data_IF_123039784526
#
_entry.id   IF_123039784526
#
_cell.length_a   1.000
_cell.length_b   1.000
_cell.length_c   1.000
_cell.angle_alpha   90.00
_cell.angle_beta   90.00
_cell.angle_gamma   90.00
#
_symmetry.space_group_name_H-M   'P 1'
#
loop_
_entity.id
_entity.type
_entity.pdbx_description
1 polymer ?
#
# COMPACT_ATOMS: atom_id res chain seq x y z
N UNK A 1 -32.71 -30.79 -40.14
CA UNK A 1 -31.94 -30.66 -39.75
C UNK A 1 -31.70 -29.59 -38.51
N UNK A 2 -31.61 -30.06 -37.74
CA UNK A 2 -31.39 -28.99 -36.57
C UNK A 2 -30.04 -28.55 -35.72
N UNK A 3 -29.44 -27.62 -35.45
CA UNK A 3 -28.88 -27.71 -34.03
C UNK A 3 -28.31 -28.41 -33.20
N UNK A 4 -26.70 -28.37 -33.86
CA UNK A 4 -25.74 -28.98 -32.48
C UNK A 4 -25.07 -28.08 -32.25
N UNK A 5 -25.31 -26.70 -31.64
CA UNK A 5 -23.96 -25.70 -31.74
C UNK A 5 -24.63 -25.11 -30.02
N UNK A 6 -25.42 -25.82 -29.11
CA UNK A 6 -26.09 -25.08 -28.10
C UNK A 6 -24.88 -26.10 -26.94
N UNK A 7 -24.10 -27.26 -27.50
CA UNK A 7 -23.70 -28.24 -26.19
C UNK A 7 -22.13 -27.55 -25.77
N UNK A 8 -21.78 -27.05 -26.26
CA UNK A 8 -20.45 -26.54 -25.85
C UNK A 8 -20.14 -25.43 -25.39
N UNK A 9 -21.26 -24.39 -25.02
CA UNK A 9 -21.16 -23.31 -24.13
C UNK A 9 -21.44 -23.68 -22.66
N UNK A 10 -22.58 -25.30 -21.97
CA UNK A 10 -23.09 -25.36 -21.45
C UNK A 10 -21.57 -25.88 -20.29
N UNK A 11 -20.67 -26.31 -20.20
CA UNK A 11 -19.25 -26.98 -20.11
C UNK A 11 -18.80 -25.64 -19.37
N UNK A 12 -18.51 -24.88 -19.73
CA UNK A 12 -17.48 -23.25 -19.56
C UNK A 12 -18.06 -22.68 -18.18
N UNK A 13 -19.46 -23.25 -18.25
CA UNK A 13 -20.34 -22.01 -17.08
C UNK A 13 -20.58 -23.25 -15.89
N UNK A 14 -20.04 -24.51 -15.63
CA UNK A 14 -20.28 -25.56 -14.85
C UNK A 14 -18.74 -25.51 -13.78
N UNK A 15 -17.93 -24.98 -14.67
CA UNK A 15 -16.42 -25.39 -13.37
C UNK A 15 -16.66 -24.18 -12.36
N UNK A 16 -17.43 -23.00 -12.53
CA UNK A 16 -17.30 -22.12 -11.46
C UNK A 16 -18.44 -22.70 -9.85
N UNK A 17 -18.52 -24.10 -9.93
CA UNK A 17 -19.37 -24.31 -8.60
C UNK A 17 -18.21 -25.43 -7.40
N UNK A 18 -17.25 -24.92 -7.82
CA UNK A 18 -16.19 -25.81 -6.90
C UNK A 18 -15.45 -24.51 -5.84
N UNK A 19 -16.62 -25.16 -4.61
CA UNK A 19 -16.05 -24.70 -3.37
C UNK A 19 -15.89 -23.74 -2.63
N UNK A 20 -16.72 -22.80 -2.58
CA UNK A 20 -17.66 -22.14 -1.72
C UNK A 20 -17.73 -22.63 -0.38
N UNK A 21 -16.63 -22.73 0.34
CA UNK A 21 -16.55 -22.36 1.75
C UNK A 21 -16.37 -21.06 1.88
N UNK A 22 -17.86 -20.95 2.50
CA UNK A 22 -18.30 -19.82 2.80
C UNK A 22 -17.12 -19.04 3.70
N UNK A 23 -15.86 -18.66 3.15
CA UNK A 23 -15.50 -17.70 4.05
C UNK A 23 -16.00 -16.56 4.76
N UNK A 24 -15.94 -16.38 5.99
CA UNK A 24 -17.09 -14.72 5.94
C UNK A 24 -16.30 -13.86 5.65
N UNK A 25 -17.57 -13.26 5.26
CA UNK A 25 -17.85 -12.01 4.29
C UNK A 25 -16.59 -10.98 4.90
N UNK A 26 -15.30 -10.70 4.21
CA UNK A 26 -14.59 -9.60 5.53
C UNK A 26 -14.94 -8.61 5.84
N UNK A 27 -15.02 -8.67 6.87
CA UNK A 27 -15.72 -6.84 7.02
C UNK A 27 -15.07 -5.61 6.49
N UNK A 28 -16.14 -4.99 5.65
CA UNK A 28 -15.43 -3.30 5.10
C UNK A 28 -16.31 -2.33 5.83
N UNK A 29 -16.98 -2.65 7.08
CA UNK A 29 -17.97 -1.66 7.48
C UNK A 29 -17.13 -0.56 8.26
N UNK A 30 -17.59 0.36 8.80
CA UNK A 30 -17.45 1.38 10.20
C UNK A 30 -16.45 0.78 10.89
N UNK A 31 -14.88 0.93 11.83
CA UNK A 31 -15.09 0.64 12.84
C UNK A 31 -15.19 1.84 14.14
N UNK A 32 -16.06 1.09 15.10
CA UNK A 32 -15.81 2.22 16.39
C UNK A 32 -14.67 2.46 17.05
N UNK A 33 -14.63 3.68 16.68
CA UNK A 33 -13.63 4.21 17.30
C UNK A 33 -13.45 6.06 17.06
N UNK A 34 -12.99 6.78 17.80
CA UNK A 34 -12.78 8.32 18.09
C UNK A 34 -12.17 8.71 16.99
N UNK A 35 -11.87 10.08 17.26
CA UNK A 35 -10.81 10.68 15.93
C UNK A 35 -9.86 10.71 16.71
N UNK A 36 -9.19 10.59 17.47
CA UNK A 36 -7.33 9.87 17.98
C UNK A 36 -7.45 8.79 17.73
N UNK A 37 -8.35 7.68 18.30
CA UNK A 37 -8.19 6.22 17.60
C UNK A 37 -7.69 6.41 15.94
N UNK A 38 -8.24 7.12 15.41
CA UNK A 38 -8.33 7.01 13.44
C UNK A 38 -6.66 7.79 13.56
N UNK A 39 -6.74 8.97 14.06
CA UNK A 39 -5.35 9.75 13.48
C UNK A 39 -4.20 8.91 14.14
N UNK A 40 -4.05 8.25 15.38
CA UNK A 40 -2.86 7.23 15.40
C UNK A 40 -3.12 5.38 14.52
N UNK A 41 -4.27 5.36 14.10
CA UNK A 41 -3.85 4.22 13.42
C UNK A 41 -2.88 4.76 12.13
N UNK A 42 -3.10 6.23 11.28
CA UNK A 42 -2.39 6.11 10.46
C UNK A 42 -0.66 6.13 10.60
N UNK A 43 -0.40 6.52 12.18
CA UNK A 43 0.74 6.26 12.40
C UNK A 43 1.52 5.16 11.75
N UNK A 44 0.61 3.70 12.26
CA UNK A 44 1.75 2.72 11.29
C UNK A 44 1.50 2.56 9.98
N UNK A 45 1.43 3.28 8.99
CA UNK A 45 1.78 3.98 7.90
C UNK A 45 2.44 4.80 7.52
N UNK A 46 2.51 5.86 8.39
CA UNK A 46 3.55 6.91 8.46
C UNK A 46 5.14 6.58 8.91
N UNK A 47 5.00 5.87 10.14
CA UNK A 47 6.38 5.04 10.60
C UNK A 47 6.93 4.05 9.28
N UNK A 48 6.33 3.57 8.62
CA UNK A 48 6.38 2.41 7.29
C UNK A 48 7.37 3.58 6.81
N UNK A 49 6.68 4.46 6.17
CA UNK A 49 6.87 5.24 4.95
C UNK A 49 8.09 5.94 5.41
N UNK A 50 8.32 6.47 6.36
CA UNK A 50 9.28 7.38 7.10
C UNK A 50 10.82 6.00 6.97
N UNK A 51 10.31 4.81 7.97
CA UNK A 51 11.72 4.05 7.90
C UNK A 51 12.22 4.09 6.22
N UNK A 52 11.13 3.71 5.38
CA UNK A 52 11.12 2.62 4.05
C UNK A 52 12.06 4.04 2.86
N UNK A 53 11.76 5.61 3.03
CA UNK A 53 12.01 6.44 2.35
C UNK A 53 13.47 6.39 3.00
N UNK A 54 13.58 7.03 4.35
CA UNK A 54 15.06 7.76 4.88
C UNK A 54 15.94 6.35 4.76
N UNK A 55 15.34 5.10 5.10
CA UNK A 55 16.40 4.06 4.73
C UNK A 55 17.23 3.86 2.70
N UNK A 56 16.07 4.14 2.38
CA UNK A 56 16.37 4.14 0.43
C UNK A 56 17.40 5.12 0.55
N UNK A 57 17.26 6.97 0.62
CA UNK A 57 17.41 7.71 0.22
C UNK A 57 19.18 7.65 1.15
N UNK A 58 18.88 7.10 2.45
CA UNK A 58 20.21 7.64 3.10
C UNK A 58 20.86 6.70 3.88
N UNK A 59 20.58 5.78 4.00
CA UNK A 59 20.72 4.38 5.04
C UNK A 59 20.72 4.29 6.30
N UNK A 60 19.61 5.04 6.59
CA UNK A 60 19.39 5.28 8.03
C UNK A 60 17.78 5.95 8.17
N UNK A 61 17.53 5.41 9.30
CA UNK A 61 15.97 5.80 9.73
C UNK A 61 15.29 6.47 11.23
N UNK A 62 14.87 6.77 10.89
CA UNK A 62 14.67 7.17 12.34
C UNK A 62 15.56 7.52 13.61
N UNK A 63 15.74 6.52 14.12
CA UNK A 63 16.73 6.40 15.43
C UNK A 63 18.22 7.44 15.17
N UNK A 64 18.21 7.76 13.93
CA UNK A 64 19.54 8.41 13.71
C UNK A 64 19.04 9.97 13.50
N UNK A 65 17.54 10.61 12.59
CA UNK A 65 17.32 11.75 12.45
C UNK A 65 16.46 12.10 13.07
N UNK A 66 15.43 11.50 14.00
CA UNK A 66 14.42 11.92 15.09
C UNK A 66 14.12 10.68 16.04
N UNK A 67 14.84 10.70 17.32
CA UNK A 67 14.72 9.11 17.65
C UNK A 67 13.51 9.40 18.93
N UNK A 68 13.02 10.56 19.27
CA UNK A 68 12.24 11.21 20.05
C UNK A 68 10.86 10.23 19.44
N UNK A 69 10.50 10.48 18.14
CA UNK A 69 9.58 10.28 17.62
C UNK A 69 9.34 8.51 17.20
N UNK A 70 10.52 8.00 17.42
CA UNK A 70 10.34 6.30 17.33
C UNK A 70 9.82 5.59 18.41
N UNK A 71 9.62 6.60 19.50
CA UNK A 71 9.50 6.06 21.13
C UNK A 71 9.85 5.35 21.71
N UNK A 72 10.63 4.75 21.59
CA UNK A 72 11.42 3.79 21.96
C UNK A 72 11.12 2.45 20.90
N UNK A 73 10.46 2.39 20.02
CA UNK A 73 10.43 1.17 19.42
C UNK A 73 11.32 0.62 18.43
N UNK A 74 11.40 -1.09 18.56
CA UNK A 74 12.55 -1.30 17.61
C UNK A 74 12.82 -0.89 15.92
N UNK A 75 14.22 -0.69 16.32
CA UNK A 75 14.51 -0.16 14.83
C UNK A 75 13.69 -1.64 13.23
N UNK A 76 13.63 -0.69 11.88
CA UNK A 76 12.72 -1.99 11.03
C UNK A 76 14.38 -3.19 10.43
N UNK A 77 13.93 -4.28 10.54
CA UNK A 77 14.60 -5.61 9.94
C UNK A 77 15.04 -4.95 8.52
N UNK A 78 16.12 -5.32 8.08
CA UNK A 78 16.77 -5.43 6.78
C UNK A 78 16.45 -4.04 6.31
N UNK A 79 16.20 -3.20 6.47
CA UNK A 79 16.02 -2.01 5.91
C UNK A 79 17.68 -1.53 5.16
N UNK A 80 17.83 -1.13 3.81
CA UNK A 80 19.07 -0.44 3.54
C UNK A 80 18.93 0.94 2.92
N UNK A 81 20.05 1.32 2.54
CA UNK A 81 20.36 1.80 1.03
C UNK A 81 19.67 1.85 -0.12
N UNK A 82 19.13 2.42 -0.74
CA UNK A 82 18.89 1.89 -2.30
C UNK A 82 20.13 2.60 -3.26
N UNK A 83 20.55 2.09 -4.18
CA UNK A 83 20.73 2.55 -5.22
C UNK A 83 20.13 3.10 -6.32
N UNK A 84 19.12 4.67 -5.83
CA UNK A 84 19.06 5.42 -6.54
C UNK A 84 19.86 6.21 -7.34
N UNK A 85 19.55 6.90 -8.41
CA UNK A 85 19.82 7.85 -9.44
C UNK A 85 19.44 8.95 -8.74
N UNK A 86 20.52 9.95 -9.25
CA UNK A 86 20.61 11.46 -8.03
C UNK A 86 19.21 12.01 -8.15
N UNK A 87 18.70 11.68 -9.23
CA UNK A 87 16.78 12.84 -8.92
C UNK A 87 16.44 11.92 -8.18
N UNK A 88 15.81 10.45 -8.46
CA UNK A 88 14.96 9.61 -7.21
C UNK A 88 15.30 9.79 -6.12
N UNK A 89 16.94 9.72 -5.98
CA UNK A 89 17.20 9.93 -4.59
C UNK A 89 16.85 11.20 -3.40
N UNK A 90 16.86 12.24 -4.80
CA UNK A 90 15.93 13.82 -3.94
C UNK A 90 15.06 14.00 -3.53
N UNK A 91 13.83 13.24 -4.50
CA UNK A 91 12.80 12.93 -4.63
C UNK A 91 12.42 11.85 -2.88
N UNK A 92 13.14 10.83 -3.51
CA UNK A 92 13.23 9.79 -2.18
C UNK A 92 13.48 10.17 -0.96
N UNK A 93 14.53 11.22 -0.31
CA UNK A 93 14.65 12.19 0.48
C UNK A 93 13.83 12.98 0.85
N UNK A 94 13.31 13.22 0.33
CA UNK A 94 12.14 14.87 0.19
C UNK A 94 11.21 14.08 1.23
N UNK A 95 10.69 12.92 0.67
CA UNK A 95 9.53 12.31 1.15
C UNK A 95 9.45 11.52 2.62
N UNK A 96 11.13 11.45 2.67
CA UNK A 96 11.07 10.82 4.13
C UNK A 96 11.70 11.55 5.12
N UNK A 97 11.80 13.31 4.91
CA UNK A 97 11.65 14.19 5.78
C UNK A 97 10.49 14.36 6.00
N UNK A 98 9.29 14.15 5.16
CA UNK A 98 8.12 14.59 5.30
C UNK A 98 6.83 14.48 6.18
N UNK A 99 7.93 12.90 6.28
CA UNK A 99 7.25 11.81 6.87
C UNK A 99 7.45 11.84 8.18
N UNK A 100 8.98 12.42 8.51
CA UNK A 100 8.65 13.00 10.24
C UNK A 100 7.97 14.05 10.44
N UNK A 101 7.95 14.86 9.71
CA UNK A 101 6.72 16.20 10.13
C UNK A 101 5.15 15.47 9.67
N UNK A 102 4.81 14.29 9.01
CA UNK A 102 3.49 13.92 9.44
C UNK A 102 3.49 13.19 10.82
N UNK A 103 4.47 12.56 11.40
CA UNK A 103 4.58 11.24 12.59
C UNK A 103 4.43 12.58 13.66
N UNK A 104 5.23 13.72 13.92
CA UNK A 104 5.45 14.98 14.22
C UNK A 104 3.98 15.45 14.73
N UNK A 105 3.44 16.14 13.69
CA UNK A 105 1.78 16.73 13.44
C UNK A 105 0.96 15.92 14.04
N UNK A 106 0.57 14.21 13.73
CA UNK A 106 -0.42 13.40 14.26
C UNK A 106 0.29 13.09 15.79
N UNK A 107 1.54 13.33 16.35
CA UNK A 107 1.74 12.48 17.52
C UNK A 107 1.82 14.03 18.15
N UNK A 108 1.43 14.89 18.20
CA UNK A 108 1.14 16.31 18.89
C UNK A 108 -0.26 16.67 18.92
N UNK A 109 -1.09 16.29 17.56
CA UNK A 109 -2.19 16.47 17.78
C UNK A 109 -3.53 15.60 18.80
N UNK A 110 -3.01 13.99 18.09
CA UNK A 110 -3.95 13.38 19.23
C UNK A 110 -2.97 12.15 20.33
N UNK A 111 -1.68 12.40 20.36
CA UNK A 111 -0.64 11.42 20.65
C UNK A 111 -0.14 10.57 20.30
N UNK A 112 1.09 9.67 20.10
CA UNK A 112 1.33 8.67 19.82
C UNK A 112 1.51 7.36 20.33
N UNK A 113 2.37 6.44 19.59
CA UNK A 113 2.84 5.16 20.19
C UNK A 113 4.04 4.78 19.84
N UNK A 114 4.81 4.19 20.50
CA UNK A 114 6.47 3.59 19.85
C UNK A 114 5.71 2.73 18.49
N UNK A 115 6.75 3.09 17.97
CA UNK A 115 7.36 2.80 16.59
C UNK A 115 7.04 0.88 16.69
N UNK A 116 5.63 0.53 15.55
CA UNK A 116 5.86 -1.16 15.28
C UNK A 116 7.32 -1.72 14.49
N UNK A 117 7.45 -2.78 15.06
CA UNK A 117 8.30 -3.86 14.33
C UNK A 117 7.78 -3.98 13.29
N UNK A 118 8.90 -3.20 11.94
CA UNK A 118 8.85 -3.36 10.79
C UNK A 118 9.85 -4.35 9.74
N UNK A 119 9.67 -5.24 8.80
CA UNK A 119 10.18 -5.98 8.33
C UNK A 119 10.51 -5.48 6.87
N UNK A 120 11.63 -4.60 6.24
CA UNK A 120 11.80 -3.87 5.27
C UNK A 120 12.80 -5.04 4.53
N UNK A 121 12.94 -6.13 5.06
CA UNK A 121 13.76 -6.52 4.29
C UNK A 121 13.73 -6.89 2.59
N UNK A 122 14.59 -7.27 1.80
CA UNK A 122 14.66 -7.77 0.45
C UNK A 122 13.76 -9.04 0.24
N UNK A 123 13.91 -9.83 1.40
CA UNK A 123 12.96 -11.37 1.56
C UNK A 123 12.11 -10.82 1.60
N UNK A 124 10.98 -9.60 2.37
CA UNK A 124 10.19 -9.52 2.79
C UNK A 124 9.61 -9.42 1.33
N UNK A 125 10.46 -7.95 0.80
CA UNK A 125 9.80 -7.59 -0.82
C UNK A 125 9.51 -8.86 -1.48
N UNK A 126 10.78 -9.30 -2.10
CA UNK A 126 10.56 -10.77 -2.74
C UNK A 126 9.40 -11.19 -1.93
N UNK A 127 8.74 -11.89 -1.34
CA UNK A 127 7.20 -12.82 -0.81
C UNK A 127 6.35 -12.02 -1.62
N UNK A 128 6.14 -10.30 -1.23
CA UNK A 128 5.07 -10.04 -1.49
C UNK A 128 5.18 -9.62 -3.49
N UNK A 129 6.07 -9.42 -4.28
CA UNK A 129 6.53 -9.40 -5.52
C UNK A 129 5.91 -10.73 -5.82
N UNK A 130 6.25 -11.80 -5.80
CA UNK A 130 5.84 -13.38 -5.37
C UNK A 130 4.70 -13.71 -5.55
N UNK A 131 4.32 -13.28 -4.62
CA UNK A 131 2.60 -13.50 -4.67
C UNK A 131 1.96 -12.50 -5.35
N UNK A 132 2.45 -11.60 -6.09
CA UNK A 132 1.54 -10.47 -6.95
C UNK A 132 1.63 -11.19 -8.20
N UNK A 133 3.03 -12.01 -8.96
CA UNK A 133 2.59 -12.57 -9.93
C UNK A 133 2.19 -13.80 -9.78
N UNK A 134 1.94 -14.49 -9.20
CA UNK A 134 1.81 -15.88 -9.04
C UNK A 134 2.80 -16.82 -8.71
N UNK A 135 4.04 -16.50 -8.75
CA UNK A 135 5.28 -17.53 -8.60
C UNK A 135 6.36 -16.67 -8.20
N UNK A 136 7.13 -17.90 -7.80
CA UNK A 136 8.44 -17.09 -7.11
C UNK A 136 9.78 -16.85 -8.66
N UNK A 137 10.25 -15.10 -8.89
CA UNK A 137 11.04 -14.73 -9.42
C UNK A 137 12.39 -15.31 -8.48
N UNK A 138 13.60 -15.55 -9.57
CA UNK A 138 14.31 -15.79 -9.94
C UNK A 138 15.30 -14.80 -10.78
N UNK A 139 16.38 -14.32 -9.85
CA UNK A 139 16.59 -13.98 -8.72
C UNK A 139 15.38 -13.11 -7.71
N UNK A 140 15.56 -13.54 -6.59
CA UNK A 140 14.03 -12.73 -5.77
C UNK A 140 14.41 -10.96 -5.72
N UNK A 141 13.21 -10.61 -6.08
CA UNK A 141 13.11 -9.23 -5.87
C UNK A 141 13.82 -8.75 -5.02
N UNK A 142 14.26 -7.46 -5.13
CA UNK A 142 15.24 -6.91 -3.90
C UNK A 142 14.93 -5.56 -4.10
N UNK A 143 13.81 -4.34 -2.92
CA UNK A 143 14.17 -2.55 -3.57
C UNK A 143 15.21 -2.03 -3.79
N UNK A 144 16.06 -2.52 -3.33
CA UNK A 144 17.53 -2.05 -2.89
C UNK A 144 17.87 -2.17 -4.16
N UNK A 145 18.35 -2.55 -5.20
CA UNK A 145 19.53 -3.03 -6.33
C UNK A 145 18.88 -1.93 -7.40
N UNK A 146 18.06 -0.79 -7.40
CA UNK A 146 18.06 0.18 -8.47
C UNK A 146 16.92 1.33 -8.40
N UNK A 147 16.91 1.99 -9.20
CA UNK A 147 15.98 2.83 -8.93
C UNK A 147 14.46 2.31 -9.51
N UNK A 148 14.28 1.25 -10.51
CA UNK A 148 13.23 0.95 -11.10
C UNK A 148 12.71 -0.13 -9.43
N UNK A 149 13.32 -0.56 -9.49
CA UNK A 149 13.14 -1.80 -8.16
C UNK A 149 12.92 -1.18 -6.93
N UNK A 150 13.24 -0.02 -6.35
CA UNK A 150 12.51 1.05 -5.33
C UNK A 150 12.08 1.26 -5.85
N UNK A 151 11.15 2.31 -7.07
CA UNK A 151 10.23 2.90 -7.20
C UNK A 151 9.05 2.01 -7.11
N UNK A 152 8.68 0.41 -8.16
CA UNK A 152 8.25 0.02 -7.60
C UNK A 152 7.79 -1.29 -6.24
N UNK A 153 8.69 -0.93 -5.38
CA UNK A 153 8.73 -1.52 -4.18
C UNK A 153 8.39 0.38 -3.15
N UNK A 154 7.91 1.25 -3.53
CA UNK A 154 7.15 2.15 -3.05
C UNK A 154 6.12 2.13 -3.47
N UNK A 155 5.57 1.72 -4.38
CA UNK A 155 4.45 1.71 -5.35
C UNK A 155 3.38 0.70 -4.32
N UNK A 156 4.08 0.01 -3.66
CA UNK A 156 3.04 -1.01 -2.78
C UNK A 156 2.62 -0.23 -1.87
N UNK A 157 3.43 0.84 -1.21
CA UNK A 157 3.13 1.35 0.28
C UNK A 157 2.06 2.76 0.35
N UNK A 158 2.71 3.81 -0.34
CA UNK A 158 2.21 4.81 0.05
C UNK A 158 0.28 5.31 -0.76
N UNK A 159 0.00 4.22 -1.84
CA UNK A 159 -1.22 4.43 -2.20
C UNK A 159 -2.30 3.90 -0.91
N UNK A 160 -1.85 3.13 0.47
CA UNK A 160 -2.63 2.93 1.21
C UNK A 160 -2.64 3.49 1.88
N UNK A 161 -1.65 4.58 2.42
CA UNK A 161 -1.66 5.75 3.01
C UNK A 161 -2.58 6.73 2.39
N UNK A 162 -2.85 7.19 1.73
CA UNK A 162 -3.52 7.91 1.07
C UNK A 162 -5.10 7.72 0.78
N UNK A 163 -5.65 6.63 1.00
CA UNK A 163 -6.60 5.71 0.20
C UNK A 163 -7.30 5.52 1.80
N UNK A 164 -6.37 5.53 3.10
CA UNK A 164 -6.91 5.32 4.37
C UNK A 164 -7.22 6.76 4.46
N UNK A 165 -6.31 7.89 4.64
CA UNK A 165 -6.67 9.29 5.11
C UNK A 165 -8.01 9.51 4.40
N UNK A 166 -8.24 9.03 2.91
CA UNK A 166 -10.15 9.31 2.76
C UNK A 166 -10.98 8.57 3.15
N UNK A 167 -10.82 6.97 3.50
CA UNK A 167 -12.01 6.22 4.61
C UNK A 167 -11.82 7.05 5.37
N UNK A 168 -10.92 7.66 6.21
CA UNK A 168 -11.03 7.99 7.72
C UNK A 168 -11.69 9.38 7.64
N UNK A 169 -11.49 10.59 7.08
CA UNK A 169 -12.25 11.63 7.16
C UNK A 169 -13.49 11.90 7.55
N UNK A 170 -14.12 11.17 6.65
CA UNK A 170 -16.06 11.28 7.12
C UNK A 170 -16.13 10.94 8.31
N UNK A 171 -15.38 9.74 9.19
CA UNK A 171 -15.85 9.52 10.59
C UNK A 171 -15.27 10.49 11.52
N UNK A 172 -14.37 11.63 11.24
CA UNK A 172 -13.67 12.37 12.37
C UNK A 172 -15.06 13.27 12.68
N UNK A 173 -14.78 13.75 13.79
CA UNK A 173 -15.71 14.54 14.11
C UNK A 173 -15.99 16.14 14.36
N UNK A 174 -14.06 16.26 14.59
CA UNK A 174 -13.37 17.59 14.84
C UNK A 174 -12.94 18.31 14.28
N UNK A 175 -13.22 19.31 13.94
CA UNK A 175 -12.57 20.46 12.35
C UNK A 175 -11.19 20.18 12.86
N UNK A 176 -10.12 20.32 14.25
CA UNK A 176 -9.03 20.20 13.71
C UNK A 176 -8.26 19.34 14.11
N UNK A 177 -8.84 17.56 13.78
CA UNK A 177 -8.61 16.37 13.37
C UNK A 177 -8.74 16.84 11.44
N UNK A 178 -10.35 16.82 11.32
CA UNK A 178 -10.55 16.96 10.16
C UNK A 178 -9.44 17.83 9.24
N UNK A 179 -9.33 18.92 9.23
CA UNK A 179 -8.09 19.71 9.44
C UNK A 179 -6.41 19.25 8.87
N UNK A 180 -6.14 18.26 10.08
CA UNK A 180 -5.25 17.53 10.12
C UNK A 180 -5.33 16.45 8.80
N UNK A 181 -5.86 15.47 8.91
CA UNK A 181 -6.39 14.53 7.59
C UNK A 181 -6.27 14.96 6.39
N UNK A 182 -7.17 16.38 6.35
CA UNK A 182 -7.29 16.30 5.15
C UNK A 182 -5.67 17.29 4.68
N UNK A 183 -4.82 18.00 5.66
CA UNK A 183 -3.69 18.22 5.00
C UNK A 183 -2.90 17.07 5.00
N UNK A 184 -2.87 15.91 5.58
CA UNK A 184 -2.18 14.95 5.64
C UNK A 184 -1.97 14.42 4.43
N UNK A 185 -3.65 14.08 3.48
CA UNK A 185 -3.77 13.81 2.66
C UNK A 185 -3.74 14.19 0.96
N UNK A 186 -3.31 15.69 1.15
CA UNK A 186 -2.88 16.29 0.12
C UNK A 186 -1.25 16.07 0.04
N UNK A 187 -0.78 16.23 0.79
CA UNK A 187 0.92 15.41 0.16
C UNK A 187 1.12 13.64 0.36
N UNK A 188 0.49 13.12 0.76
CA UNK A 188 0.31 11.61 0.82
C UNK A 188 0.14 11.28 -0.69
N UNK A 189 -1.19 11.91 -1.46
CA UNK A 189 -1.56 12.01 -3.00
C UNK A 189 -0.64 12.63 -4.02
N UNK A 190 0.40 13.34 -3.13
CA UNK A 190 1.70 14.28 -4.10
C UNK A 190 2.49 13.12 -4.17
N UNK A 191 2.63 12.51 -3.24
CA UNK A 191 4.15 11.22 -3.16
C UNK A 191 3.72 10.21 -4.23
N UNK A 192 2.14 9.82 -3.77
CA UNK A 192 1.50 9.00 -4.73
C UNK A 192 1.63 9.00 -6.04
N UNK A 193 1.48 10.15 -6.40
CA UNK A 193 1.11 10.76 -7.78
C UNK A 193 2.60 10.90 -8.84
N UNK A 194 3.72 11.48 -7.71
CA UNK A 194 5.25 11.07 -8.39
C UNK A 194 5.64 10.44 -8.39
N UNK A 195 5.29 9.24 -7.41
CA UNK A 195 5.91 7.54 -7.85
C UNK A 195 5.30 7.09 -8.98
N UNK A 196 3.93 7.31 -9.39
CA UNK A 196 2.97 6.91 -10.06
C UNK A 196 4.09 7.47 -11.69
N UNK A 197 3.54 8.59 -11.70
CA UNK A 197 4.47 9.46 -13.20
C UNK A 197 6.09 9.00 -13.29
N UNK A 198 6.70 8.86 -12.46
CA UNK A 198 8.11 7.90 -12.28
C UNK A 198 8.20 6.60 -12.79
N UNK A 199 7.23 6.43 -12.80
CA UNK A 199 7.21 4.75 -13.17
C UNK A 199 6.29 4.84 -14.24
N UNK A 200 5.54 5.50 -14.54
CA UNK A 200 4.13 6.00 -16.23
C UNK A 200 5.90 5.99 -17.05
N UNK A 201 6.68 6.78 -16.83
CA UNK A 201 7.27 7.01 -17.89
C UNK A 201 8.21 5.81 -18.36
N UNK A 202 8.49 4.98 -17.52
CA UNK A 202 8.98 3.71 -17.62
C UNK A 202 8.36 2.42 -17.68
N UNK A 203 6.94 2.71 -18.04
CA UNK A 203 5.80 1.40 -18.30
C UNK A 203 6.35 0.67 -18.97
N UNK A 204 6.66 1.02 -19.68
CA UNK A 204 7.16 -0.25 -20.96
C UNK A 204 8.72 -0.98 -20.52
N UNK A 205 9.66 -0.20 -19.95
CA UNK A 205 10.71 -1.07 -19.42
C UNK A 205 10.98 -2.38 -18.82
N UNK A 206 11.25 -3.27 -19.49
CA UNK A 206 11.66 -4.46 -18.56
C UNK A 206 12.28 -4.56 -17.37
N UNK A 207 12.14 -5.04 -16.23
CA UNK A 207 12.44 -4.63 -15.04
C UNK A 207 13.89 -5.78 -15.00
N UNK A 208 14.84 -5.38 -15.37
CA UNK A 208 15.73 -6.70 -15.50
C UNK A 208 16.25 -7.23 -14.03
N UNK A 209 16.35 -8.53 -13.92
CA UNK A 209 16.67 -9.47 -15.04
C UNK A 209 15.42 -10.28 -15.16
N UNK A 210 14.54 -9.63 -15.20
CA UNK A 210 13.04 -10.69 -15.40
C UNK A 210 12.63 -9.72 -16.59
N UNK A 211 12.22 -10.51 -17.29
CA UNK A 211 10.95 -10.75 -18.78
C UNK A 211 9.72 -10.12 -18.38
N UNK A 212 9.28 -9.13 -17.63
CA UNK A 212 8.19 -8.62 -16.99
C UNK A 212 8.65 -6.63 -17.09
N UNK A 213 7.72 -5.99 -17.49
CA UNK A 213 7.07 -4.61 -17.66
C UNK A 213 7.24 -4.18 -16.38
N UNK A 214 7.67 -2.72 -16.00
CA UNK A 214 6.90 -1.94 -14.62
C UNK A 214 5.32 -1.62 -14.85
N UNK A 215 4.79 -1.84 -16.17
CA UNK A 215 3.46 -1.51 -16.33
C UNK A 215 2.62 -3.17 -15.68
N UNK A 216 3.23 -3.95 -16.03
CA UNK A 216 2.83 -5.21 -15.62
C UNK A 216 2.96 -5.73 -14.37
N UNK A 217 3.81 -5.38 -13.75
CA UNK A 217 4.37 -5.68 -11.91
C UNK A 217 3.12 -4.58 -11.46
N UNK A 218 3.20 -3.70 -12.09
CA UNK A 218 2.25 -2.78 -10.87
C UNK A 218 0.77 -2.91 -11.38
N UNK A 219 0.49 -3.63 -12.61
CA UNK A 219 -1.03 -4.35 -12.49
C UNK A 219 -1.51 -5.40 -11.47
N UNK A 220 -0.06 -5.86 -11.53
CA UNK A 220 -0.05 -7.24 -10.27
C UNK A 220 -0.07 -7.41 -9.02
N UNK A 221 0.43 -5.77 -8.35
CA UNK A 221 0.87 -5.08 -7.47
C UNK A 221 -0.72 -4.53 -6.51
N UNK A 222 -1.16 -3.99 -8.30
CA UNK A 222 -2.89 -3.92 -7.81
C UNK A 222 -3.70 -4.83 -7.30
N UNK A 223 -3.86 -5.64 -8.24
CA UNK A 223 -4.50 -6.82 -8.39
C UNK A 223 -4.30 -7.65 -6.49
N UNK A 224 -3.03 -8.25 -6.62
CA UNK A 224 -2.75 -8.30 -5.16
C UNK A 224 -3.46 -7.58 -3.62
N UNK A 225 -3.07 -6.29 -3.90
CA UNK A 225 -3.67 -5.36 -3.38
C UNK A 225 -5.28 -5.23 -2.75
N UNK A 226 -5.97 -5.50 -3.84
CA UNK A 226 -7.40 -5.70 -4.17
C UNK A 226 -7.98 -7.18 -3.53
N UNK A 227 -7.03 -8.16 -3.98
CA UNK A 227 -7.46 -9.59 -3.29
C UNK A 227 -7.14 -9.99 -1.77
N UNK A 228 -5.55 -9.08 -1.15
CA UNK A 228 -5.37 -8.97 0.36
C UNK A 228 -6.85 -7.99 0.96
N UNK A 229 -7.18 -7.35 0.48
CA UNK A 229 -8.04 -6.40 0.90
C UNK A 229 -9.62 -6.74 0.88
N UNK A 230 -9.94 -8.05 -0.06
CA UNK A 230 -11.03 -8.37 -0.13
C UNK A 230 -12.34 -7.76 0.05
N UNK A 231 -12.51 -6.76 -0.27
CA UNK A 231 -13.54 -5.44 -0.12
C UNK A 231 -13.88 -4.67 -1.38
N UNK A 232 -13.47 -5.11 -2.64
CA UNK A 232 -14.15 -4.58 -4.31
C UNK A 232 -12.61 -4.43 -4.39
N UNK A 233 -12.70 -3.70 -5.63
CA UNK A 233 -11.69 -3.13 -6.94
C UNK A 233 -11.17 -1.65 -6.40
N UNK A 234 -9.96 -1.34 -5.55
CA UNK A 234 -9.88 -0.03 -5.03
C UNK A 234 -8.64 0.48 -5.43
N UNK A 235 -7.62 0.07 -6.40
CA UNK A 235 -6.61 0.33 -6.75
C UNK A 235 -6.19 -0.12 -7.94
N UNK A 236 -5.52 -0.03 -9.04
CA UNK A 236 -5.16 -0.58 -10.69
C UNK A 236 -4.31 0.75 -10.75
N UNK A 237 -3.60 -0.32 -11.71
CA UNK A 237 -1.90 -0.39 -12.31
C UNK A 237 -1.80 1.35 -13.15
N UNK A 238 -0.53 1.08 -13.49
CA UNK A 238 -0.62 2.92 -14.15
C UNK A 238 -1.01 2.67 -16.04
N UNK A 239 -1.17 1.26 -16.58
CA UNK A 239 -2.29 1.28 -17.81
C UNK A 239 -3.64 0.60 -17.30
N UNK A 240 -4.51 0.72 -17.87
CA UNK A 240 -5.61 -0.10 -17.81
C UNK A 240 -6.61 0.11 -18.79
N UNK A 241 -7.55 -1.22 -19.40
CA UNK A 241 -8.04 -1.08 -20.53
C UNK A 241 -9.05 0.54 -20.95
N UNK A 242 -9.05 0.74 -22.11
CA UNK A 242 -9.72 1.93 -22.10
C UNK A 242 -11.13 2.36 -21.83
N UNK A 243 -11.96 1.36 -21.34
CA UNK A 243 -13.50 1.52 -20.61
C UNK A 243 -12.88 1.81 -18.99
N UNK A 244 -11.77 1.23 -18.82
CA UNK A 244 -11.71 1.94 -17.15
C UNK A 244 -10.84 3.01 -16.93
N UNK A 245 -10.33 3.58 -17.82
CA UNK A 245 -9.83 4.54 -17.41
C UNK A 245 -10.54 6.08 -17.71
N UNK A 246 -9.75 7.34 -17.44
CA UNK A 246 -10.72 8.50 -17.20
C UNK A 246 -11.57 8.88 -18.50
N UNK A 247 -13.27 9.02 -17.95
CA UNK A 247 -14.14 9.31 -19.12
C UNK A 247 -14.03 8.45 -20.47
N UNK A 248 -13.52 6.90 -20.30
CA UNK A 248 -13.76 6.29 -21.09
C UNK A 248 -12.91 6.60 -22.37
N UNK A 249 -11.46 7.21 -22.39
CA UNK A 249 -11.42 7.92 -23.22
C UNK A 249 -9.83 7.70 -23.38
N UNK A 250 -9.16 7.11 -22.47
CA UNK A 250 -7.45 7.07 -22.42
C UNK A 250 -6.89 5.91 -21.17
N UNK A 251 -5.85 5.15 -21.78
CA UNK A 251 -5.40 4.17 -21.26
C UNK A 251 -4.59 4.36 -19.86
N UNK A 252 -4.33 5.56 -20.04
CA UNK A 252 -3.34 6.20 -18.23
C UNK A 252 -4.11 6.30 -17.57
N UNK A 253 -3.77 5.81 -16.47
CA UNK A 253 -4.02 5.31 -15.17
C UNK A 253 -2.74 6.34 -13.58
N UNK A 254 -1.91 7.41 -14.21
CA UNK A 254 -1.19 7.50 -13.43
C UNK A 254 -1.82 8.30 -11.75
N UNK A 255 -3.20 8.83 -11.72
CA UNK A 255 -3.87 8.78 -10.60
C UNK A 255 -5.06 8.16 -10.64
N UNK A 256 -4.72 7.03 -10.12
CA UNK A 256 -5.98 6.08 -9.69
C UNK A 256 -7.21 6.60 -8.82
N UNK A 257 -7.83 6.22 -9.56
CA UNK A 257 -9.41 6.81 -8.87
C UNK A 257 -10.58 6.22 -9.70
N UNK A 258 -11.70 6.28 -8.96
CA UNK A 258 -13.13 5.59 -9.49
C UNK A 258 -13.96 6.67 -11.00
N UNK A 259 -14.93 6.25 -11.24
CA UNK A 259 -15.26 6.76 -12.16
C UNK A 259 -15.39 8.30 -12.58
N UNK A 260 -15.55 8.62 -11.24
CA UNK A 260 -16.10 10.12 -10.99
C UNK A 260 -14.76 10.32 -11.16
N UNK A 261 -13.54 10.10 -11.21
CA UNK A 261 -12.40 10.68 -10.48
C UNK A 261 -11.91 11.49 -9.31
N UNK A 262 -12.65 10.36 -8.29
CA UNK A 262 -12.83 10.22 -7.43
C UNK A 262 -11.61 9.32 -6.25
N UNK A 263 -10.53 9.54 -5.07
CA UNK A 263 -9.75 8.70 -5.02
C UNK A 263 -10.78 7.47 -4.18
N UNK A 264 -10.28 6.47 -4.44
CA UNK A 264 -10.79 5.20 -3.21
C UNK A 264 -10.68 5.35 -1.66
N UNK A 265 -11.60 4.77 -1.04
CA UNK A 265 -11.04 4.64 0.22
C UNK A 265 -11.32 3.57 0.77
N UNK A 266 -10.08 3.63 1.63
CA UNK A 266 -9.85 1.62 2.29
C UNK A 266 -10.23 1.92 3.99
N UNK A 267 -10.52 0.98 4.54
CA UNK A 267 -11.10 0.81 6.06
C UNK A 267 -9.84 0.14 6.77
N UNK A 268 -9.57 0.82 7.77
CA UNK A 268 -8.65 -0.04 8.68
C UNK A 268 -8.61 -1.38 8.68
N UNK A 269 -9.24 -2.34 8.68
CA UNK A 269 -9.35 -3.52 8.60
C UNK A 269 -8.38 -4.23 6.99
N UNK A 270 -8.88 -3.39 5.72
CA UNK A 270 -8.29 -3.39 4.70
C UNK A 270 -6.84 -3.35 4.86
N UNK A 271 -6.40 -2.19 5.57
CA UNK A 271 -5.11 -1.44 5.24
C UNK A 271 -4.34 -2.82 6.14
N UNK A 272 -4.94 -3.18 7.16
CA UNK A 272 -4.02 -4.35 8.29
C UNK A 272 -4.10 -5.63 7.36
N UNK A 273 -5.13 -5.98 6.54
CA UNK A 273 -4.80 -7.16 5.72
C UNK A 273 -3.83 -7.34 4.42
N UNK A 274 -3.72 -5.97 4.00
CA UNK A 274 -2.75 -5.32 3.14
C UNK A 274 -1.09 -5.65 3.43
N UNK A 275 -1.01 -4.74 4.54
CA UNK A 275 0.70 -4.18 5.35
C UNK A 275 0.81 -5.87 6.17
N UNK A 276 -0.38 -6.27 6.49
CA UNK A 276 0.47 -8.00 6.67
C UNK A 276 0.42 -9.32 5.90
N UNK A 277 -0.47 -8.52 4.91
CA UNK A 277 0.36 -9.61 3.37
C UNK A 277 -0.28 -11.00 3.86
N UNK A 278 -1.48 -11.22 4.72
CA UNK A 278 -1.92 -12.42 4.63
C UNK A 278 -3.35 -12.30 4.24
N UNK A 279 -4.18 -11.35 4.07
CA UNK A 279 -5.28 -11.17 4.13
C UNK A 279 -6.24 -11.19 4.86
N UNK A 280 -5.76 -11.15 6.37
CA UNK A 280 -6.80 -10.85 7.61
C UNK A 280 -5.84 -10.16 8.41
N UNK A 281 -6.78 -9.24 8.78
CA UNK A 281 -6.29 -8.35 9.89
C UNK A 281 -6.34 -8.98 11.61
N UNK A 282 -6.44 -9.84 11.62
CA UNK A 282 -6.51 -10.91 12.95
C UNK A 282 -4.72 -11.54 12.96
N UNK A 283 -4.43 -11.74 11.99
CA UNK A 283 -3.09 -12.59 11.68
C UNK A 283 -2.06 -10.95 11.03
N UNK A 284 -0.93 -10.89 11.89
CA UNK A 284 0.23 -10.01 12.14
C UNK A 284 0.61 -10.63 10.89
N UNK A 285 2.00 -10.39 10.46
CA UNK A 285 3.03 -10.78 9.04
C UNK A 285 3.64 -9.76 8.24
N UNK A 286 3.71 -9.89 6.80
CA UNK A 286 4.21 -9.09 6.02
C UNK A 286 5.50 -7.85 6.65
N UNK A 287 4.57 -7.01 6.27
CA UNK A 287 5.67 -6.00 7.27
C UNK A 287 5.62 -5.48 7.91
N UNK A 288 4.64 -5.94 8.94
CA UNK A 288 4.19 -5.47 10.06
C UNK A 288 4.45 -7.46 11.02
N UNK A 289 5.28 -7.89 11.14
CA UNK A 289 5.24 -9.12 12.01
C UNK A 289 5.04 -9.46 13.18
N UNK A 290 4.70 -8.33 14.07
CA UNK A 290 4.27 -8.27 15.45
C UNK A 290 3.02 -7.91 15.56
N UNK A 291 2.94 -7.09 14.31
CA UNK A 291 1.15 -6.53 14.26
C UNK A 291 1.80 -4.97 14.28
N UNK A 292 0.73 -3.87 13.64
CA UNK A 292 0.11 -2.77 14.07
C UNK A 292 -0.03 -2.58 15.70
N UNK A 293 -0.34 -0.88 15.66
CA UNK A 293 -0.12 -0.63 17.19
C UNK A 293 -1.45 0.61 17.16
N UNK A 294 -1.67 0.94 18.19
CA UNK A 294 -3.02 1.89 18.15
C UNK A 294 -4.35 1.02 18.60
N UNK A 295 -5.34 1.44 19.04
CA UNK A 295 -6.42 0.82 19.47
C UNK A 295 -7.03 0.03 18.59
N UNK A 296 -6.94 0.45 17.30
CA UNK A 296 -7.73 0.01 16.51
C UNK A 296 -6.74 -1.62 15.91
N UNK A 297 -5.79 -1.42 15.89
CA UNK A 297 -4.98 -2.49 15.10
C UNK A 297 -4.83 -3.60 16.15
N UNK A 298 -4.85 -3.09 17.29
CA UNK A 298 -5.23 -4.17 18.89
C UNK A 298 -6.38 -4.63 19.24
N UNK A 299 -7.63 -3.87 18.69
CA UNK A 299 -8.84 -4.40 18.71
C UNK A 299 -9.16 -5.89 17.68
N UNK A 300 -8.51 -6.07 17.01
CA UNK A 300 -7.98 -7.74 16.28
C UNK A 300 -7.10 -8.55 16.87
N UNK A 301 -6.45 -8.41 17.90
CA UNK A 301 -5.53 -9.12 18.36
C UNK A 301 -6.11 -10.11 19.69
N UNK A 302 -6.28 -11.46 18.82
CA UNK A 302 -6.90 -12.26 19.76
C UNK A 302 -6.22 -12.21 20.98
N UNK A 303 -7.11 -11.82 22.15
CA UNK A 303 -6.77 -12.12 23.55
C UNK A 303 -6.62 -13.78 24.18
#
# INVERSE_FOLDING_TARGET
MGNSYSFFFALVCLVVLASTLALASAYCGPIKADDRDRLQFALNLEFFEAEFFLFGALGHGLDALAPALAGGGPPPIGAQKAKLDLVSRQIIEEFGYEEIGHLRAIITTVGGFPRPQYDLSPQNFARVFDRALGYKLVPPFNPYLSTVNYLLASYVIPYVGLVGYVGTIPDLANYPTKKLAASLLGVEAGQDAVIRALLYGRAYEKVHPYNITVAEFTNSISYLRNELAMCGIKDEGLIVPLELGAEQKTETNVLSADANSLSYARTPPEILRIIYGTGSEYEPGGFLPKGANGRIAKSFYKV
#
